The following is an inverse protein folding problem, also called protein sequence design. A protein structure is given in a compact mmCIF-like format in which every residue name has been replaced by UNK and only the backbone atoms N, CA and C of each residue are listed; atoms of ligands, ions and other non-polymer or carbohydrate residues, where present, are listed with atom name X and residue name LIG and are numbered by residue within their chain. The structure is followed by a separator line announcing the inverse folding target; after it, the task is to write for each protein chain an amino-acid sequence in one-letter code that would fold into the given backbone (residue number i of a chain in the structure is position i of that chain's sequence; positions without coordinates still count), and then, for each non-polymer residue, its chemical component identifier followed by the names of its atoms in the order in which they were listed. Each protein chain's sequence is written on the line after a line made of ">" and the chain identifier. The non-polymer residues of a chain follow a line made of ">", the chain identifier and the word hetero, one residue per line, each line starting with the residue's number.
data_IF_246512158574
#
_entry.id   IF_246512158574
#
_cell.length_a   1.000
_cell.length_b   1.000
_cell.length_c   1.000
_cell.angle_alpha   90.00
_cell.angle_beta   90.00
_cell.angle_gamma   90.00
#
_symmetry.space_group_name_H-M   'P 1'
#
loop_
_entity.id
_entity.type
_entity.pdbx_description
1 polymer ?
#
# COMPACT_ATOMS: atom_id res chain seq x y z
N UNK A 1 14.79 29.89 7.28
CA UNK A 1 13.63 29.14 6.23
C UNK A 1 13.59 27.76 6.49
N UNK A 2 12.66 26.79 5.86
CA UNK A 2 12.48 25.49 5.98
C UNK A 2 13.53 24.91 4.71
N UNK A 3 13.93 23.44 4.88
CA UNK A 3 14.74 23.09 3.62
C UNK A 3 14.99 21.73 3.75
N UNK A 4 14.99 21.23 3.24
CA UNK A 4 14.82 19.59 2.72
C UNK A 4 13.71 19.07 3.53
N UNK A 5 13.82 17.81 4.38
CA UNK A 5 12.87 17.20 5.20
C UNK A 5 11.96 18.46 5.78
N UNK A 6 12.43 19.27 6.53
CA UNK A 6 11.62 20.21 7.38
C UNK A 6 10.86 21.58 6.41
N UNK A 7 10.80 20.93 5.19
CA UNK A 7 9.47 21.96 4.27
C UNK A 7 7.97 20.55 4.01
N UNK A 8 8.26 19.40 4.78
CA UNK A 8 7.30 18.03 4.90
C UNK A 8 6.25 18.20 5.76
N UNK A 9 5.53 19.41 6.00
CA UNK A 9 4.45 19.15 7.19
C UNK A 9 3.86 17.57 7.01
N UNK A 10 3.81 16.73 8.39
CA UNK A 10 2.77 15.98 8.52
C UNK A 10 2.13 16.43 9.74
N UNK A 11 1.17 16.06 9.44
CA UNK A 11 -0.41 16.38 10.14
C UNK A 11 -1.40 14.99 9.95
N UNK A 12 -2.23 14.91 11.23
CA UNK A 12 -3.25 13.84 11.14
C UNK A 12 -2.42 12.23 11.09
N UNK A 13 -1.80 12.26 12.58
CA UNK A 13 -0.85 11.36 13.26
C UNK A 13 -1.78 10.88 14.65
N UNK A 14 -2.71 11.62 15.13
CA UNK A 14 -3.50 11.18 16.59
C UNK A 14 -3.89 10.04 16.83
N UNK A 15 -3.91 9.73 16.04
CA UNK A 15 -4.58 7.75 15.69
C UNK A 15 -3.43 7.05 15.25
N UNK A 16 -2.14 7.56 15.17
CA UNK A 16 -0.94 6.30 15.02
C UNK A 16 -0.61 5.33 15.28
N UNK A 17 -0.19 3.91 15.36
CA UNK A 17 -0.17 2.98 16.08
C UNK A 17 1.27 2.13 15.62
N UNK A 18 1.69 1.34 16.85
CA UNK A 18 3.07 0.57 16.20
C UNK A 18 2.28 -0.79 15.11
N UNK A 19 3.26 -0.47 14.10
CA UNK A 19 3.52 -1.52 12.99
C UNK A 19 4.24 -1.52 12.43
N UNK A 20 4.68 -2.76 11.21
CA UNK A 20 5.74 -2.90 10.37
C UNK A 20 6.03 -1.61 9.41
N UNK A 21 7.54 -1.00 9.57
CA UNK A 21 8.17 -0.16 9.16
C UNK A 21 7.49 -0.02 7.22
N UNK A 22 6.82 -1.00 6.83
CA UNK A 22 6.67 -1.36 5.26
C UNK A 22 5.58 -0.74 5.12
N UNK A 23 4.26 -0.30 6.52
CA UNK A 23 3.22 -0.32 6.39
C UNK A 23 3.03 1.43 5.76
N UNK A 24 3.99 3.06 6.33
CA UNK A 24 4.04 3.69 5.78
C UNK A 24 4.26 3.84 4.34
N UNK A 25 5.56 3.23 3.68
CA UNK A 25 5.97 3.40 2.59
C UNK A 25 5.22 2.54 1.49
N UNK A 26 4.32 1.64 2.17
CA UNK A 26 2.95 1.07 1.25
C UNK A 26 2.02 1.86 0.49
N UNK A 27 1.83 2.43 1.90
CA UNK A 27 0.70 3.88 1.84
C UNK A 27 1.20 5.38 0.84
N UNK A 28 2.78 5.48 0.46
CA UNK A 28 3.02 6.26 -0.09
C UNK A 28 3.01 6.12 -1.38
N UNK A 29 3.42 4.82 -1.69
CA UNK A 29 4.05 3.83 -3.02
C UNK A 29 2.59 3.36 -3.39
N UNK A 30 1.46 3.00 -2.93
CA UNK A 30 0.57 3.10 -3.12
C UNK A 30 -0.69 3.51 -2.55
N UNK A 31 -0.57 4.87 -3.22
CA UNK A 31 -1.85 5.53 -2.63
C UNK A 31 -3.27 5.46 -3.33
N UNK A 32 -4.44 5.06 -2.68
CA UNK A 32 -5.33 4.42 -3.15
C UNK A 32 -5.73 5.84 -4.03
N UNK A 33 -6.24 7.18 -3.56
CA UNK A 33 -6.41 8.25 -3.87
C UNK A 33 -5.98 8.96 -5.20
N UNK A 34 -4.36 8.98 -5.27
CA UNK A 34 -3.83 8.90 -6.72
C UNK A 34 -3.57 8.24 -7.25
N UNK A 35 -2.81 8.28 -8.69
CA UNK A 35 -2.36 7.13 -9.58
C UNK A 35 -0.89 7.70 -8.87
N UNK A 36 -0.07 6.94 -8.08
CA UNK A 36 0.85 6.41 -8.73
C UNK A 36 1.84 6.11 -9.88
N UNK A 37 2.44 6.40 -10.75
CA UNK A 37 2.77 5.76 -12.21
C UNK A 37 4.03 4.54 -11.93
N UNK A 38 3.80 3.53 -12.25
CA UNK A 38 4.44 2.57 -11.48
C UNK A 38 6.22 2.96 -11.94
N UNK A 39 6.92 3.40 -12.78
CA UNK A 39 8.51 4.19 -12.49
C UNK A 39 8.25 4.91 -11.41
N UNK A 40 7.21 5.64 -10.49
CA UNK A 40 7.47 6.60 -9.56
C UNK A 40 7.21 5.66 -8.49
N UNK A 41 6.10 4.09 -8.47
CA UNK A 41 6.30 3.71 -7.78
C UNK A 41 8.10 2.83 -7.42
N UNK A 42 8.53 2.41 -8.45
CA UNK A 42 10.08 1.46 -8.36
C UNK A 42 10.88 3.04 -7.84
N UNK A 43 11.04 3.91 -7.42
CA UNK A 43 11.80 4.97 -7.95
C UNK A 43 11.55 5.56 -6.01
N UNK A 44 10.34 5.92 -5.69
CA UNK A 44 10.47 5.61 -3.96
C UNK A 44 10.52 4.78 -3.48
N UNK A 45 10.43 3.74 -4.14
CA UNK A 45 11.00 2.03 -2.89
C UNK A 45 12.37 2.05 -3.06
N UNK A 46 12.69 2.16 -4.03
CA UNK A 46 14.35 1.92 -4.51
C UNK A 46 15.27 2.85 -3.68
N UNK A 47 14.56 4.36 -3.44
CA UNK A 47 15.19 5.61 -2.55
C UNK A 47 14.94 5.10 -1.11
N UNK A 48 14.06 4.56 -0.78
CA UNK A 48 14.08 4.02 0.47
C UNK A 48 14.76 2.91 1.09
N UNK A 49 14.63 1.88 0.46
CA UNK A 49 16.06 0.67 0.43
C UNK A 49 17.15 0.99 0.55
N UNK A 50 17.56 1.82 -0.69
CA UNK A 50 18.73 3.06 -0.76
C UNK A 50 19.42 3.19 0.50
N UNK A 51 18.44 4.39 1.15
CA UNK A 51 18.47 4.31 2.39
C UNK A 51 18.71 3.74 3.51
N UNK A 52 17.50 2.88 3.82
CA UNK A 52 17.73 1.70 4.67
C UNK A 52 19.24 0.47 5.19
N UNK A 53 19.79 0.54 3.24
CA UNK A 53 20.88 -0.21 3.15
C UNK A 53 22.05 0.39 4.45
N UNK A 54 22.05 1.42 4.72
CA UNK A 54 23.75 1.92 5.40
C UNK A 54 23.08 1.52 7.37
N UNK A 55 21.53 0.86 7.54
CA UNK A 55 21.33 0.25 8.66
C UNK A 55 21.61 -1.05 8.82
N UNK A 56 22.38 -0.91 10.08
CA UNK A 56 23.45 -2.49 9.97
C UNK A 56 22.56 -3.88 10.17
N UNK A 57 20.88 -3.29 10.72
CA UNK A 57 20.01 -4.44 10.62
C UNK A 57 19.02 -5.05 9.66
N UNK A 58 19.19 -3.98 8.67
CA UNK A 58 18.71 -4.18 7.47
C UNK A 58 18.94 -5.15 6.58
N UNK A 59 17.46 -5.82 7.03
CA UNK A 59 17.22 -6.99 5.54
C UNK A 59 16.40 -6.28 4.68
N UNK A 60 16.99 -6.67 3.20
CA UNK A 60 16.18 -6.08 2.28
C UNK A 60 14.78 -6.93 1.94
N UNK A 61 15.39 -8.13 1.83
CA UNK A 61 14.27 -9.39 1.34
C UNK A 61 13.44 -9.39 2.47
N UNK A 62 13.42 -9.64 3.98
CA UNK A 62 12.36 -9.55 5.13
C UNK A 62 11.81 -8.20 4.51
N UNK A 63 12.04 -7.23 4.50
CA UNK A 63 11.30 -5.66 4.17
C UNK A 63 10.42 -5.56 2.99
N UNK A 64 11.10 -6.33 1.82
CA UNK A 64 10.11 -6.80 0.71
C UNK A 64 9.42 -7.27 0.67
N UNK A 65 9.22 -8.49 1.45
CA UNK A 65 8.51 -9.45 2.08
C UNK A 65 7.20 -8.43 2.93
N UNK A 66 7.52 -7.93 3.93
CA UNK A 66 6.59 -6.69 4.93
C UNK A 66 5.87 -5.99 3.67
N UNK A 67 6.52 -5.42 2.95
CA UNK A 67 6.12 -4.20 1.94
C UNK A 67 4.98 -5.45 0.99
N UNK A 68 5.14 -6.21 0.43
CA UNK A 68 3.73 -6.69 -0.16
C UNK A 68 2.79 -7.25 0.49
N UNK A 69 3.02 -7.48 1.82
CA UNK A 69 2.32 -8.62 2.68
C UNK A 69 1.21 -6.92 3.31
N UNK A 70 2.11 -5.81 3.65
CA UNK A 70 1.31 -4.69 4.08
C UNK A 70 0.25 -4.09 3.17
N UNK A 71 0.81 -3.76 2.29
CA UNK A 71 0.21 -4.00 0.82
C UNK A 71 -0.95 -4.46 0.18
N UNK A 72 -0.91 -5.31 0.70
CA UNK A 72 -2.01 -6.95 0.58
C UNK A 72 -2.89 -6.82 1.31
N UNK A 73 -2.82 -6.49 2.99
CA UNK A 73 -3.38 -6.13 4.26
C UNK A 73 -4.08 -4.82 3.90
N UNK A 74 -3.63 -3.75 3.21
CA UNK A 74 -4.02 -2.15 3.19
C UNK A 74 -5.08 -2.02 1.87
N UNK A 75 -4.88 -2.75 1.16
CA UNK A 75 -5.98 -2.83 -0.31
C UNK A 75 -6.84 -3.46 0.11
N UNK A 76 -6.66 -4.65 0.50
CA UNK A 76 -8.18 -5.23 1.36
C UNK A 76 -8.62 -4.37 2.06
N UNK A 77 -8.36 -3.85 3.13
CA UNK A 77 -8.92 -2.76 3.99
C UNK A 77 -9.67 -1.55 3.09
N UNK A 78 -8.69 -1.19 2.03
CA UNK A 78 -9.54 0.15 1.45
C UNK A 78 -10.58 -0.73 0.44
N UNK A 79 -10.57 -1.86 -0.23
CA UNK A 79 -11.65 -2.19 -0.67
C UNK A 79 -13.05 -2.55 0.17
N UNK A 80 -12.86 -2.69 1.39
CA UNK A 80 -14.49 -2.36 1.77
C UNK A 80 -14.33 -1.24 2.75
N UNK A 81 -13.49 -0.24 2.69
CA UNK A 81 -13.57 1.15 3.62
C UNK A 81 -14.99 1.91 2.32
N UNK A 82 -14.26 1.42 0.94
CA UNK A 82 -14.56 2.41 -0.47
C UNK A 82 -16.19 1.69 -0.64
N UNK A 83 -16.71 0.44 -0.57
CA UNK A 83 -18.17 0.14 -0.21
C UNK A 83 -18.83 0.38 1.06
N UNK A 84 -18.44 0.77 2.47
CA UNK A 84 -18.58 1.16 3.47
C UNK A 84 -19.29 2.75 3.12
N UNK A 85 -18.66 3.30 2.78
CA UNK A 85 -18.48 4.93 2.53
C UNK A 85 -19.67 5.12 1.20
N UNK A 86 -19.76 3.88 0.83
CA UNK A 86 -20.88 4.07 -0.36
C UNK A 86 -22.32 3.92 0.10
N UNK A 87 -21.90 2.62 1.15
CA UNK A 87 -23.72 2.25 1.19
C UNK A 87 -23.46 2.89 3.01
N UNK A 88 -23.24 3.15 3.58
CA UNK A 88 -23.62 3.79 5.21
C UNK A 88 -22.98 5.12 5.29
N UNK A 89 -22.13 5.82 4.52
CA UNK A 89 -22.22 7.24 4.95
C UNK A 89 -22.61 7.93 3.56
N UNK A 90 -22.81 7.46 2.49
CA UNK A 90 -23.70 7.90 1.31
C UNK A 90 -22.32 8.79 0.21
N UNK A 91 -21.58 8.46 0.03
CA UNK A 91 -20.46 8.88 -0.51
C UNK A 91 -19.58 7.53 -1.66
N UNK A 92 -20.61 8.08 -2.70
CA UNK A 92 -20.33 7.13 -4.14
C UNK A 92 -19.03 7.53 -4.52
N UNK A 93 -18.69 8.63 -4.46
CA UNK A 93 -17.58 8.89 -5.39
C UNK A 93 -16.38 8.22 -5.36
N UNK A 94 -15.93 7.70 -4.19
CA UNK A 94 -15.02 6.98 -3.60
C UNK A 94 -15.06 5.59 -4.40
N UNK A 95 -16.26 5.22 -5.16
CA UNK A 95 -16.02 4.04 -5.78
C UNK A 95 -15.24 4.16 -7.30
N UNK A 96 -15.16 5.16 -7.48
CA UNK A 96 -13.88 5.50 -8.13
C UNK A 96 -12.19 4.63 -8.35
N UNK A 97 -11.95 4.87 -6.96
CA UNK A 97 -10.99 4.60 -6.23
C UNK A 97 -10.30 2.46 -6.58
N UNK A 98 -11.90 2.16 -6.25
CA UNK A 98 -11.98 0.57 -6.44
C UNK A 98 -10.64 0.10 -7.57
N UNK A 99 -10.80 0.43 -8.99
CA UNK A 99 -10.29 -0.10 -9.79
C UNK A 99 -8.57 -0.23 -9.59
N UNK A 100 -8.16 0.88 -9.25
CA UNK A 100 -6.96 0.65 -8.22
C UNK A 100 -6.27 0.30 -7.26
N UNK A 101 -7.05 0.79 -6.11
CA UNK A 101 -7.29 -0.63 -5.44
C UNK A 101 -6.82 -2.29 -5.72
N UNK A 102 -7.62 -2.56 -6.37
CA UNK A 102 -7.66 -3.85 -7.17
C UNK A 102 -6.61 -4.36 -7.76
N UNK A 103 -6.06 -3.01 -8.78
CA UNK A 103 -4.58 -3.22 -8.96
C UNK A 103 -3.34 -3.41 -7.86
N UNK A 104 -3.46 -2.56 -7.37
CA UNK A 104 -2.58 -2.52 -6.42
C UNK A 104 -2.48 -3.58 -5.42
N UNK A 105 -3.57 -4.62 -5.20
CA UNK A 105 -3.80 -5.50 -4.25
C UNK A 105 -3.45 -7.09 -5.39
N UNK A 106 -3.72 -7.08 -6.85
CA UNK A 106 -2.73 -7.90 -7.68
C UNK A 106 -1.67 -7.76 -7.23
N UNK A 107 -1.30 -6.69 -7.79
CA UNK A 107 0.63 -6.92 -7.20
C UNK A 107 0.90 -6.79 -6.21
N UNK A 108 0.32 -7.12 -5.36
CA UNK A 108 0.42 -7.46 -4.44
C UNK A 108 0.44 -9.24 -3.75
N UNK A 109 -0.29 -9.54 -4.63
CA UNK A 109 -0.53 -11.13 -4.63
C UNK A 109 0.35 -11.55 -5.30
N UNK A 110 0.66 -11.13 -6.16
CA UNK A 110 2.19 -11.76 -6.96
C UNK A 110 3.20 -11.97 -6.34
N UNK A 111 3.48 -11.41 -5.13
CA UNK A 111 4.46 -12.19 -4.46
C UNK A 111 4.17 -13.52 -3.67
N UNK A 112 4.81 -14.49 -3.62
CA UNK A 112 4.65 -16.07 -3.21
C UNK A 112 4.32 -16.02 -1.50
N UNK A 113 4.68 -15.46 -0.55
CA UNK A 113 4.20 -15.12 0.32
C UNK A 113 3.07 -15.67 0.61
N UNK A 114 2.45 -14.40 -0.36
CA UNK A 114 0.77 -14.36 -0.50
C UNK A 114 0.28 -15.08 -1.65
N UNK A 115 0.47 -16.66 -1.64
CA UNK A 115 -0.21 -17.25 -2.34
C UNK A 115 -1.44 -18.02 -1.75
N UNK A 116 -1.53 -18.24 -0.29
CA UNK A 116 -2.32 -18.98 0.24
C UNK A 116 -3.76 -17.27 0.00
N UNK A 117 -3.42 -16.17 0.13
CA UNK A 117 -4.44 -15.39 0.40
C UNK A 117 -4.86 -15.26 -1.71
N UNK A 118 -4.10 -15.13 -2.30
CA UNK A 118 -4.34 -14.92 -3.30
C UNK A 118 -5.04 -16.11 -4.23
N UNK A 119 -4.84 -17.84 -3.74
CA UNK A 119 -5.64 -18.77 -3.87
C UNK A 119 -6.99 -19.10 -3.75
N UNK A 120 -7.23 -18.09 -2.09
CA UNK A 120 -8.51 -18.16 -1.54
C UNK A 120 -9.48 -16.91 -2.48
N UNK A 121 -8.61 -15.70 -2.88
CA UNK A 121 -9.43 -14.75 -3.45
C UNK A 121 -10.07 -15.52 -4.81
N UNK A 122 -9.40 -15.98 -5.59
CA UNK A 122 -9.58 -16.67 -6.73
C UNK A 122 -10.58 -17.83 -6.27
N UNK A 123 -10.97 -18.60 -5.02
CA UNK A 123 -12.19 -19.58 -5.17
C UNK A 123 -13.07 -18.50 -4.69
N UNK A 124 -12.80 -17.63 -4.36
CA UNK A 124 -13.50 -16.44 -4.23
C UNK A 124 -14.99 -15.62 -5.25
N UNK A 125 -13.82 -16.38 -6.48
CA UNK A 125 -14.42 -15.39 -7.43
C UNK A 125 -13.79 -14.07 -7.60
N UNK A 126 -12.53 -13.79 -7.35
CA UNK A 126 -12.32 -12.79 -7.02
C UNK A 126 -10.58 -12.66 -8.37
N UNK A 127 -10.81 -11.93 -9.82
CA UNK A 127 -9.68 -12.39 -10.50
C UNK A 127 -9.78 -10.84 -10.33
N UNK A 128 -8.32 -10.35 -10.58
CA UNK A 128 -7.63 -9.12 -10.56
C UNK A 128 -6.82 -8.86 -11.36
N UNK A 129 -6.63 -9.88 -12.69
CA UNK A 129 -6.03 -9.79 -13.84
C UNK A 129 -6.80 -9.21 -15.17
N UNK A 130 -7.87 -8.07 -15.04
CA UNK A 130 -7.94 -7.68 -15.76
C UNK A 130 -7.91 -6.39 -16.32
#
# INVERSE_FOLDING_TARGET
>A
QNAGIRQVGLIDFQDAMIGPTAYDLASIVQDARVTIEPGLQARLLSHYLESRRHTPSFDEAAFLKAFSIMSAQRNCKLAGIWVRLMERDGKPGYMKHMPRTFRYLAAALSHPELAPLRDWCLRMGMDFND
#
